data_IF_607575686650
#
_entry.id   IF_607575686650
#
_cell.length_a   1.000
_cell.length_b   1.000
_cell.length_c   1.000
_cell.angle_alpha   90.00
_cell.angle_beta   90.00
_cell.angle_gamma   90.00
#
_symmetry.space_group_name_H-M   'P 1'
#
loop_
_entity.id
_entity.type
_entity.pdbx_description
1 polymer ?
#
# COMPACT_ATOMS: atom_id res chain seq x y z
N UNK A 1 16.82 -56.26 -3.31
CA UNK A 1 16.09 -55.16 -3.71
C UNK A 1 16.21 -54.14 -3.16
N UNK A 2 16.81 -52.94 -2.83
CA UNK A 2 16.92 -52.06 -1.90
C UNK A 2 15.40 -51.13 -2.53
N UNK A 3 14.48 -50.91 -0.89
CA UNK A 3 13.28 -50.43 -1.01
C UNK A 3 13.39 -48.71 -1.14
N UNK A 4 13.16 -48.04 -2.09
CA UNK A 4 13.53 -46.78 -1.78
C UNK A 4 12.34 -45.98 -0.98
N UNK A 5 12.09 -45.45 0.05
CA UNK A 5 11.02 -45.08 0.68
C UNK A 5 10.22 -43.27 -0.15
N UNK A 6 9.29 -43.31 -0.16
CA UNK A 6 8.27 -42.66 -0.72
C UNK A 6 8.82 -40.97 -0.69
N UNK A 7 9.31 -40.97 0.18
CA UNK A 7 9.76 -39.45 1.03
C UNK A 7 11.17 -39.55 0.29
N UNK A 8 11.36 -39.80 -0.04
CA UNK A 8 13.05 -40.29 -0.74
C UNK A 8 13.38 -40.38 -2.02
N UNK A 9 14.32 -39.13 -2.30
CA UNK A 9 14.68 -39.36 -4.36
C UNK A 9 16.10 -39.60 -4.40
N UNK A 10 15.94 -40.33 -5.06
CA UNK A 10 17.44 -41.12 -5.39
C UNK A 10 18.41 -40.43 -6.71
N UNK A 11 19.13 -39.75 -7.00
CA UNK A 11 19.74 -39.10 -7.90
C UNK A 11 21.12 -40.06 -8.41
N UNK A 12 21.15 -40.70 -9.28
CA UNK A 12 22.92 -41.41 -9.39
C UNK A 12 23.35 -40.51 -10.49
N UNK A 13 24.88 -40.42 -10.22
CA UNK A 13 25.52 -39.96 -11.36
C UNK A 13 25.77 -40.54 -12.47
N UNK A 14 26.11 -39.87 -13.22
CA UNK A 14 26.78 -40.57 -15.15
C UNK A 14 27.75 -40.95 -14.86
N UNK A 15 28.75 -40.71 -14.10
CA UNK A 15 30.53 -40.95 -14.33
C UNK A 15 30.53 -42.56 -14.07
N UNK A 16 29.73 -43.42 -13.27
CA UNK A 16 29.85 -45.08 -13.31
C UNK A 16 30.18 -45.03 -12.35
N UNK A 17 30.97 -43.97 -11.04
CA UNK A 17 31.56 -44.36 -10.28
C UNK A 17 30.14 -44.86 -8.84
N UNK A 18 29.43 -45.46 -9.42
CA UNK A 18 28.08 -45.80 -8.28
C UNK A 18 27.60 -45.02 -7.28
N UNK A 19 27.80 -43.73 -6.89
CA UNK A 19 27.42 -42.70 -6.43
C UNK A 19 26.12 -42.29 -6.67
N UNK A 20 25.37 -41.55 -5.32
CA UNK A 20 24.29 -41.25 -5.89
C UNK A 20 23.76 -39.86 -5.06
N UNK A 21 22.78 -39.18 -5.02
CA UNK A 21 22.52 -38.44 -4.00
C UNK A 21 21.49 -38.60 -3.39
N UNK A 22 20.96 -38.95 -2.16
CA UNK A 22 19.47 -38.97 -1.59
C UNK A 22 18.77 -37.57 -0.69
N UNK A 23 17.99 -37.16 -1.38
CA UNK A 23 17.04 -36.40 -0.87
C UNK A 23 16.11 -36.63 -0.13
N UNK A 24 15.32 -36.56 0.91
CA UNK A 24 14.88 -36.83 1.61
C UNK A 24 13.60 -35.78 2.40
N UNK A 25 12.45 -35.99 2.07
CA UNK A 25 11.61 -34.95 2.29
C UNK A 25 10.96 -35.13 3.12
N UNK A 26 10.78 -34.28 4.84
CA UNK A 26 10.04 -34.22 5.79
C UNK A 26 8.85 -34.59 5.22
N UNK A 27 7.68 -35.91 6.48
CA UNK A 27 6.26 -35.95 6.20
C UNK A 27 5.16 -35.02 6.32
N UNK A 28 5.89 -33.83 6.87
CA UNK A 28 4.69 -33.04 7.65
C UNK A 28 5.64 -31.62 7.21
N UNK A 29 5.31 -30.77 6.13
CA UNK A 29 5.54 -29.51 5.82
C UNK A 29 5.14 -28.21 7.15
N UNK A 30 6.30 -28.39 8.16
CA UNK A 30 5.96 -27.26 9.03
C UNK A 30 5.29 -25.98 8.34
N UNK A 31 4.03 -25.52 7.76
CA UNK A 31 3.71 -24.23 7.20
C UNK A 31 4.06 -22.67 8.19
N UNK A 32 5.47 -23.01 9.34
CA UNK A 32 6.09 -22.57 10.43
C UNK A 32 7.52 -22.22 9.34
N UNK A 33 7.64 -22.62 8.80
CA UNK A 33 9.15 -22.91 8.79
C UNK A 33 9.54 -21.86 7.55
N UNK A 34 10.26 -20.90 7.87
CA UNK A 34 10.81 -20.24 6.83
C UNK A 34 11.23 -20.88 5.67
N UNK A 35 11.01 -19.86 4.68
CA UNK A 35 11.01 -19.98 3.28
C UNK A 35 12.91 -20.65 2.94
N UNK A 36 12.97 -21.73 2.42
CA UNK A 36 14.34 -21.73 2.05
C UNK A 36 15.04 -21.20 1.40
N UNK A 37 16.34 -21.09 2.41
CA UNK A 37 17.50 -19.24 2.03
C UNK A 37 17.98 -19.65 0.59
N UNK A 38 18.03 -18.78 -0.33
CA UNK A 38 18.46 -18.73 -1.54
C UNK A 38 20.08 -18.55 -1.41
N UNK A 39 21.05 -19.47 -1.37
CA UNK A 39 22.15 -19.83 -1.84
C UNK A 39 23.04 -19.67 -2.83
N UNK A 40 22.47 -19.54 -3.94
CA UNK A 40 23.03 -19.48 -5.38
C UNK A 40 23.85 -17.77 -4.99
N UNK A 41 24.07 -17.37 -4.14
CA UNK A 41 24.98 -16.21 -3.64
C UNK A 41 26.40 -17.32 -3.52
N UNK A 42 26.58 -18.75 -3.40
CA UNK A 42 27.79 -19.36 -2.53
C UNK A 42 28.15 -19.85 -3.94
N UNK A 43 27.78 -19.78 -4.83
CA UNK A 43 28.17 -20.56 -6.59
C UNK A 43 28.62 -19.36 -6.96
N UNK A 44 28.85 -17.87 -6.57
CA UNK A 44 29.43 -17.05 -7.86
C UNK A 44 30.73 -16.26 -6.96
N UNK A 45 32.06 -16.72 -8.39
CA UNK A 45 33.17 -16.20 -7.73
C UNK A 45 33.36 -14.52 -7.92
N UNK A 46 33.38 -13.92 -7.19
CA UNK A 46 33.92 -12.21 -6.97
C UNK A 46 32.76 -11.50 -7.72
N UNK A 47 31.94 -11.44 -6.93
CA UNK A 47 31.01 -10.25 -6.76
C UNK A 47 30.92 -9.75 -5.46
N UNK A 48 31.58 -8.83 -5.00
CA UNK A 48 30.60 -8.19 -3.36
C UNK A 48 29.87 -6.97 -4.16
N UNK A 49 28.53 -7.87 -4.20
CA UNK A 49 27.20 -6.15 -3.96
C UNK A 49 26.34 -6.76 -2.18
N UNK A 50 26.22 -5.53 -2.06
CA UNK A 50 26.02 -5.81 -0.48
C UNK A 50 24.20 -6.24 -0.72
N UNK A 51 24.23 -7.59 0.13
CA UNK A 51 22.58 -7.95 0.49
C UNK A 51 22.50 -7.01 1.41
N UNK A 52 21.29 -6.51 1.51
CA UNK A 52 20.36 -5.42 1.80
C UNK A 52 19.08 -6.04 1.46
N UNK A 53 18.07 -6.98 1.19
CA UNK A 53 16.54 -7.43 0.92
C UNK A 53 16.42 -7.29 2.15
N UNK A 54 16.16 -6.16 3.06
CA UNK A 54 15.17 -5.50 3.64
C UNK A 54 13.62 -5.50 2.87
N UNK A 55 12.58 -6.92 2.92
CA UNK A 55 11.31 -6.81 2.78
C UNK A 55 10.89 -5.14 2.31
N UNK A 56 11.12 -4.94 0.97
CA UNK A 56 11.05 -4.10 0.35
C UNK A 56 9.08 -3.65 0.28
N UNK A 57 8.79 -2.76 1.72
CA UNK A 57 7.95 -2.12 1.73
C UNK A 57 7.30 -1.75 1.02
N UNK A 58 5.97 -1.91 -0.07
CA UNK A 58 5.54 -1.53 -1.42
C UNK A 58 4.90 0.08 -0.65
N UNK A 59 5.69 1.07 -1.72
CA UNK A 59 6.03 2.59 -1.74
C UNK A 59 4.84 2.66 -1.68
N UNK A 60 4.46 4.09 -0.89
CA UNK A 60 3.29 4.74 -0.98
C UNK A 60 3.48 5.70 -2.17
N UNK A 61 2.27 7.20 -2.42
CA UNK A 61 2.51 7.74 -3.62
C UNK A 61 3.23 9.08 -3.01
N UNK A 62 3.67 9.48 -3.71
CA UNK A 62 4.60 11.29 -3.46
C UNK A 62 3.62 11.97 -3.51
N UNK A 63 3.33 13.05 -2.97
CA UNK A 63 2.81 14.61 -2.98
C UNK A 63 2.24 14.57 -4.57
N UNK A 64 3.26 14.85 -4.83
CA UNK A 64 3.11 15.10 -6.69
C UNK A 64 1.97 13.93 -7.73
N UNK A 65 2.51 12.89 -7.14
CA UNK A 65 1.45 11.72 -7.98
C UNK A 65 0.08 11.66 -7.11
N UNK A 66 0.24 12.13 -5.76
CA UNK A 66 -1.58 12.67 -5.25
C UNK A 66 -2.15 13.57 -6.02
N UNK A 67 -1.50 14.66 -5.88
CA UNK A 67 -1.62 15.70 -6.36
C UNK A 67 -2.36 15.64 -8.00
N UNK A 68 -1.68 15.07 -9.08
CA UNK A 68 -1.47 14.64 -9.95
C UNK A 68 -3.03 14.30 -10.57
N UNK A 69 -2.98 13.11 -9.21
CA UNK A 69 -4.23 12.24 -9.24
C UNK A 69 -5.77 13.42 -9.23
N UNK A 70 -5.29 14.05 -8.23
CA UNK A 70 -6.27 14.96 -7.39
C UNK A 70 -6.75 16.26 -8.45
N UNK A 71 -6.02 16.67 -9.82
CA UNK A 71 -5.66 17.81 -10.12
C UNK A 71 -6.80 17.01 -11.92
N UNK A 72 -6.88 16.11 -11.86
CA UNK A 72 -7.93 15.18 -13.00
C UNK A 72 -9.10 15.63 -12.50
N UNK A 73 -9.45 15.36 -11.36
CA UNK A 73 -10.63 15.09 -10.63
C UNK A 73 -11.11 16.86 -11.22
N UNK A 74 -12.75 16.78 -11.79
CA UNK A 74 -13.64 17.65 -11.89
C UNK A 74 -13.24 18.98 -10.40
N UNK A 75 -13.82 20.36 -11.22
CA UNK A 75 -13.66 21.18 -10.06
C UNK A 75 -14.90 21.99 -9.81
N UNK A 76 -15.13 22.07 -8.62
CA UNK A 76 -16.25 22.49 -8.15
C UNK A 76 -16.31 23.97 -9.08
N UNK A 77 -17.91 23.49 -9.35
CA UNK A 77 -18.42 25.04 -9.72
C UNK A 77 -18.76 26.63 -9.74
N UNK A 78 -18.70 26.10 -7.75
CA UNK A 78 -18.86 27.59 -7.31
C UNK A 78 -17.65 27.75 -6.46
N UNK A 79 -16.67 27.03 -6.22
CA UNK A 79 -14.95 26.78 -5.52
C UNK A 79 -14.58 26.32 -6.58
N UNK A 80 -13.73 26.98 -7.57
CA UNK A 80 -12.64 25.93 -8.74
C UNK A 80 -11.16 25.68 -8.00
N UNK A 81 -10.90 26.39 -6.69
CA UNK A 81 -9.81 25.62 -5.96
C UNK A 81 -10.24 24.08 -5.64
N UNK A 82 -11.72 23.81 -5.32
CA UNK A 82 -11.98 22.59 -4.77
C UNK A 82 -12.16 21.70 -5.92
N UNK A 83 -11.65 20.56 -5.89
CA UNK A 83 -12.13 19.09 -6.71
C UNK A 83 -13.45 18.52 -6.19
N UNK A 84 -14.45 18.12 -7.11
CA UNK A 84 -15.38 16.78 -6.66
C UNK A 84 -15.59 15.81 -7.06
N UNK A 85 -16.22 14.89 -6.91
CA UNK A 85 -16.70 13.68 -6.90
C UNK A 85 -17.51 13.48 -7.09
N UNK A 86 -18.55 12.53 -7.60
CA UNK A 86 -19.86 12.33 -7.78
C UNK A 86 -20.86 11.67 -6.32
N UNK A 87 -20.03 10.93 -5.65
CA UNK A 87 -20.58 9.78 -5.31
C UNK A 87 -19.96 9.80 -4.06
N UNK A 88 -19.90 9.08 -2.87
CA UNK A 88 -19.73 8.40 -1.33
C UNK A 88 -18.49 7.66 -1.97
N UNK A 89 -18.96 6.63 -2.94
CA UNK A 89 -18.00 5.45 -3.16
C UNK A 89 -16.77 6.18 -4.30
N UNK A 90 -17.51 6.81 -4.37
CA UNK A 90 -16.00 7.48 -5.26
C UNK A 90 -14.70 8.12 -4.47
N UNK A 91 -15.66 8.85 -3.80
CA UNK A 91 -14.37 9.20 -2.25
C UNK A 91 -13.82 8.36 -1.95
N UNK A 92 -14.62 7.24 -1.18
CA UNK A 92 -14.33 5.65 -0.77
C UNK A 92 -13.18 5.25 -1.58
N UNK A 93 -13.36 4.87 -2.93
CA UNK A 93 -12.23 4.42 -3.97
C UNK A 93 -11.12 5.35 -4.11
N UNK A 94 -11.45 6.87 -3.83
CA UNK A 94 -10.14 7.43 -3.98
C UNK A 94 -9.39 7.63 -2.63
N UNK A 95 -9.88 7.88 -1.55
CA UNK A 95 -9.17 7.54 -0.63
C UNK A 95 -8.20 6.40 -0.43
N UNK A 96 -8.92 5.48 -0.36
CA UNK A 96 -8.01 3.77 -0.84
C UNK A 96 -6.62 3.94 -1.62
N UNK A 97 -7.33 4.56 -2.65
CA UNK A 97 -6.24 4.29 -3.77
C UNK A 97 -5.13 5.49 -3.27
N UNK A 98 -5.55 7.00 -2.77
CA UNK A 98 -4.19 7.96 -2.23
C UNK A 98 -3.68 7.35 -0.85
N UNK A 99 -4.14 6.29 -0.15
CA UNK A 99 -3.60 6.06 0.95
C UNK A 99 -3.45 4.39 1.05
N UNK A 100 -3.15 4.22 -0.39
CA UNK A 100 -2.78 2.79 -0.42
C UNK A 100 -0.98 2.41 -0.08
N UNK A 101 -1.14 1.06 1.33
CA UNK A 101 0.17 1.55 1.53
C UNK A 101 0.53 2.49 2.93
N UNK A 102 0.28 3.25 3.11
CA UNK A 102 0.33 4.07 3.89
C UNK A 102 0.35 4.09 5.58
N UNK A 103 0.87 4.63 5.62
CA UNK A 103 0.86 4.75 7.73
C UNK A 103 -0.63 5.11 8.44
N UNK A 104 -1.40 4.45 9.29
CA UNK A 104 -2.19 4.86 9.82
C UNK A 104 -1.59 6.09 10.83
N UNK A 105 -1.87 7.78 11.10
CA UNK A 105 -1.59 8.51 11.49
C UNK A 105 -2.21 8.80 12.66
N UNK A 106 -2.41 9.03 14.12
CA UNK A 106 -2.75 9.52 15.09
C UNK A 106 -4.51 10.85 14.60
N UNK A 107 -5.19 9.79 14.32
CA UNK A 107 -6.77 10.21 14.63
C UNK A 107 -7.25 10.51 15.21
N UNK A 108 -7.82 12.09 14.76
CA UNK A 108 -8.81 13.00 15.47
C UNK A 108 -9.85 13.10 15.96
N UNK A 109 -10.62 13.99 16.28
CA UNK A 109 -11.76 14.21 16.52
C UNK A 109 -12.68 15.91 16.21
N UNK A 110 -12.83 15.61 15.51
CA UNK A 110 -13.37 17.21 14.77
C UNK A 110 -14.17 17.83 16.42
N UNK A 111 -13.31 18.54 16.61
CA UNK A 111 -13.48 19.36 18.08
C UNK A 111 -15.16 20.34 17.67
N UNK A 112 -15.34 20.88 16.55
CA UNK A 112 -16.64 21.11 16.07
C UNK A 112 -18.00 20.47 15.84
N UNK A 113 -17.22 18.92 15.68
CA UNK A 113 -18.59 18.10 15.29
C UNK A 113 -18.52 17.30 15.74
N UNK A 114 -17.33 16.75 16.37
CA UNK A 114 -17.38 15.42 17.61
C UNK A 114 -17.12 14.71 16.56
N UNK A 115 -17.14 14.42 15.00
CA UNK A 115 -16.60 13.65 14.46
C UNK A 115 -15.45 12.96 14.39
N UNK A 116 -14.74 11.74 13.91
CA UNK A 116 -13.85 11.10 13.05
C UNK A 116 -12.84 12.04 12.10
N UNK A 117 -11.96 12.19 12.56
CA UNK A 117 -10.83 12.52 11.77
C UNK A 117 -9.56 11.70 11.21
N UNK A 118 -10.24 10.38 9.89
CA UNK A 118 -9.01 9.48 9.54
C UNK A 118 -7.85 10.53 8.96
N UNK A 119 -6.45 10.21 9.49
CA UNK A 119 -5.42 10.38 9.00
C UNK A 119 -4.30 9.72 8.74
N UNK A 120 -3.70 9.90 7.59
CA UNK A 120 -2.61 8.76 6.87
C UNK A 120 -1.82 9.77 6.71
N UNK A 121 -0.44 8.74 6.52
CA UNK A 121 0.94 9.46 6.68
C UNK A 121 1.64 8.47 5.30
N UNK A 122 2.13 9.46 4.27
CA UNK A 122 2.73 8.64 3.03
C UNK A 122 4.44 9.08 3.33
N UNK A 123 5.23 8.53 2.71
CA UNK A 123 6.53 8.19 2.97
C UNK A 123 7.49 9.21 3.00
N UNK A 124 6.72 10.00 1.71
CA UNK A 124 7.04 11.65 2.16
C UNK A 124 6.68 12.27 2.89
N UNK A 125 5.95 12.14 4.39
CA UNK A 125 5.78 12.78 5.08
C UNK A 125 4.26 13.56 4.63
N UNK A 126 4.12 13.31 3.44
CA UNK A 126 2.56 14.36 2.90
C UNK A 126 1.43 13.22 4.05
N UNK A 127 0.47 13.86 4.66
CA UNK A 127 -0.46 13.99 4.95
C UNK A 127 -2.18 13.95 4.24
N UNK A 128 -3.16 13.11 4.36
CA UNK A 128 -4.09 12.88 3.71
C UNK A 128 -4.75 12.49 5.06
N UNK A 129 -5.97 13.52 4.98
CA UNK A 129 -6.98 13.19 5.90
C UNK A 129 -8.37 13.35 5.17
N UNK A 130 -9.05 12.34 5.83
CA UNK A 130 -10.61 11.87 5.77
C UNK A 130 -11.58 12.36 6.64
N UNK A 131 -12.37 13.52 6.36
CA UNK A 131 -13.53 14.12 7.35
C UNK A 131 -14.81 13.38 7.46
N UNK A 132 -15.35 13.00 8.51
CA UNK A 132 -17.22 12.59 8.35
C UNK A 132 -18.13 14.04 8.16
N UNK A 133 -17.44 14.97 8.36
CA UNK A 133 -18.03 16.17 7.97
C UNK A 133 -17.25 17.66 8.16
N UNK A 134 -17.62 18.02 7.27
CA UNK A 134 -17.14 19.44 6.67
C UNK A 134 -18.09 21.25 7.20
N UNK A 135 -17.23 21.95 6.89
CA UNK A 135 -18.10 23.12 7.37
C UNK A 135 -18.82 23.27 6.24
N UNK A 136 -18.75 22.93 4.94
CA UNK A 136 -19.85 22.88 3.83
C UNK A 136 -20.64 21.66 3.70
N UNK A 137 -20.77 21.41 5.01
CA UNK A 137 -21.65 19.76 4.88
C UNK A 137 -20.72 18.42 4.06
N UNK A 138 -20.67 17.29 4.42
CA UNK A 138 -20.49 15.89 3.67
C UNK A 138 -19.28 16.16 4.39
N UNK A 139 -18.42 14.64 3.53
CA UNK A 139 -17.69 14.08 3.60
C UNK A 139 -16.74 14.83 2.99
N UNK A 140 -15.07 14.70 3.48
CA UNK A 140 -13.88 15.46 2.84
C UNK A 140 -12.84 14.59 3.00
N UNK A 141 -12.49 14.77 1.64
CA UNK A 141 -10.60 14.59 1.50
C UNK A 141 -9.45 16.12 1.87
N UNK A 142 -8.53 15.71 2.81
CA UNK A 142 -7.72 17.61 2.53
C UNK A 142 -6.16 16.61 2.36
N UNK A 143 -5.62 17.10 1.65
CA UNK A 143 -4.39 16.92 1.51
C UNK A 143 -3.46 17.96 1.71
N UNK A 144 -2.00 17.87 2.50
CA UNK A 144 -1.51 18.76 3.14
C UNK A 144 -1.92 19.72 4.21
N UNK A 145 -2.27 19.14 5.57
CA UNK A 145 -3.30 19.75 5.75
C UNK A 145 -2.32 20.91 7.23
N UNK A 146 -0.75 20.47 7.33
CA UNK A 146 0.15 21.07 7.89
C UNK A 146 0.81 22.80 7.76
N UNK A 147 0.44 23.27 7.05
CA UNK A 147 0.62 24.71 6.23
C UNK A 147 -0.27 25.08 6.17
N UNK A 148 -0.12 27.08 5.81
CA UNK A 148 -0.97 28.18 5.89
C UNK A 148 -1.90 27.23 4.57
N UNK A 149 -3.25 27.68 4.43
CA UNK A 149 -4.59 27.67 3.85
C UNK A 149 -4.16 27.67 2.34
N UNK A 150 -3.36 28.49 1.91
CA UNK A 150 -2.93 28.83 0.62
C UNK A 150 -3.04 27.46 -0.64
N UNK A 151 -2.29 26.07 -0.02
CA UNK A 151 -2.04 24.96 -0.84
C UNK A 151 -2.88 23.76 -0.66
N UNK A 152 -4.26 24.02 0.44
CA UNK A 152 -4.78 22.93 0.78
C UNK A 152 -5.71 22.40 -0.20
N UNK A 153 -5.37 21.19 -0.91
CA UNK A 153 -6.37 20.44 -2.00
C UNK A 153 -7.60 20.08 -0.81
N UNK A 154 -8.84 19.95 -1.43
CA UNK A 154 -9.82 19.80 -1.18
C UNK A 154 -10.81 19.19 -1.97
N UNK A 155 -10.69 17.74 -1.64
CA UNK A 155 -11.82 16.98 -2.14
C UNK A 155 -13.92 16.67 -1.87
N UNK A 156 -14.60 17.36 -2.29
CA UNK A 156 -15.62 17.09 -1.95
C UNK A 156 -16.86 16.03 -2.28
N UNK A 157 -17.87 15.62 -1.95
CA UNK A 157 -18.90 14.82 -2.59
C UNK A 157 -19.99 16.29 -3.43
N UNK A 158 -20.40 16.45 -4.53
CA UNK A 158 -21.04 17.02 -5.32
C UNK A 158 -21.99 16.64 -4.43
N UNK A 159 -22.33 17.40 -3.88
CA UNK A 159 -23.85 17.82 -3.30
C UNK A 159 -24.51 18.79 -4.31
N UNK A 160 -25.32 17.82 -5.29
CA UNK A 160 -26.11 18.31 -6.24
C UNK A 160 -26.90 19.14 -5.77
N UNK A 161 -27.19 20.44 -6.63
CA UNK A 161 -27.62 21.40 -6.36
C UNK A 161 -29.22 20.87 -6.08
N UNK A 162 -29.63 20.94 -4.64
CA UNK A 162 -30.74 21.06 -4.38
C UNK A 162 -31.36 22.62 -5.36
N UNK A 163 -31.82 22.40 -6.08
CA UNK A 163 -32.66 23.39 -7.37
C UNK A 163 -33.75 23.30 -6.53
N UNK A 164 -33.95 23.97 -5.20
CA UNK A 164 -35.43 24.27 -4.75
C UNK A 164 -35.91 25.51 -6.16
N UNK A 165 -37.01 25.02 -6.22
CA UNK A 165 -37.61 25.42 -7.51
C UNK A 165 -38.75 26.15 -6.66
#
# INVERSE_FOLDING_TARGET
>A
QEIIPDNVIRIQTQDGSGEFIEIVFPSQLELNDKPLEDVSYTFVPALKFFKDTEYLKPRTLTKDEVLQIVDKLPKNVRDKRRRIVENKEELDKLWKKLTKNSEEFENKVDKKYGQPIYMRKLDDQTIIQYKKTSKSGGETIEINSNKPRGNLKTIHIENGIKNEI
#
